data_IF_718551227830
#
_entry.id   IF_718551227830
#
_cell.length_a   1.000
_cell.length_b   1.000
_cell.length_c   1.000
_cell.angle_alpha   90.00
_cell.angle_beta   90.00
_cell.angle_gamma   90.00
#
_symmetry.space_group_name_H-M   'P 1'
#
loop_
_entity.id
_entity.type
_entity.pdbx_description
1 polymer ?
#
# COMPACT_ATOMS: atom_id res chain seq x y z
N UNK A 1 3.76 19.02 -13.36
CA UNK A 1 4.58 18.48 -11.96
C UNK A 1 5.47 17.68 -12.37
N UNK A 2 6.54 17.14 -12.80
CA UNK A 2 7.17 16.10 -12.62
C UNK A 2 6.83 14.96 -12.01
N UNK A 3 6.34 13.73 -12.24
CA UNK A 3 6.33 12.73 -11.51
C UNK A 3 7.85 12.05 -11.61
N UNK A 4 8.94 12.08 -10.34
CA UNK A 4 10.21 11.65 -10.56
C UNK A 4 9.31 10.20 -10.85
N UNK A 5 9.70 9.46 -12.04
CA UNK A 5 9.88 7.86 -11.55
C UNK A 5 10.56 7.45 -11.12
N UNK A 6 9.85 6.70 -10.06
CA UNK A 6 10.93 5.37 -9.37
C UNK A 6 11.44 4.62 -9.63
N UNK A 7 12.33 4.24 -9.96
CA UNK A 7 12.96 3.03 -10.96
C UNK A 7 12.63 1.94 -10.39
N UNK A 8 12.15 0.36 -10.99
CA UNK A 8 11.76 -0.29 -10.76
C UNK A 8 12.99 -1.21 -9.47
N UNK A 9 14.62 -0.76 -10.02
CA UNK A 9 15.39 -1.24 -9.55
C UNK A 9 15.47 -0.44 -7.78
N UNK A 10 15.06 0.60 -7.93
CA UNK A 10 15.26 1.05 -6.69
C UNK A 10 14.22 0.41 -5.59
N UNK A 11 13.12 0.25 -6.43
CA UNK A 11 11.81 -0.72 -5.33
C UNK A 11 12.38 -1.48 -4.84
N UNK A 12 12.82 -2.63 -6.02
CA UNK A 12 13.73 -3.89 -4.97
C UNK A 12 14.94 -3.93 -4.48
N UNK A 13 15.89 -2.79 -4.71
CA UNK A 13 16.54 -2.66 -3.50
C UNK A 13 15.46 -2.46 -2.41
N UNK A 14 14.75 -1.60 -1.86
CA UNK A 14 14.35 -1.09 -0.73
C UNK A 14 13.42 -2.54 -0.29
N UNK A 15 12.69 -3.29 -1.12
CA UNK A 15 12.08 -4.49 -1.12
C UNK A 15 12.83 -5.48 -0.50
N UNK A 16 13.99 -6.00 -1.03
CA UNK A 16 15.03 -6.61 -0.64
C UNK A 16 15.98 -5.69 0.38
N UNK A 17 15.96 -5.35 0.95
CA UNK A 17 17.06 -4.30 1.85
C UNK A 17 15.85 -4.12 3.10
N UNK A 18 14.87 -4.26 3.15
CA UNK A 18 13.81 -4.24 4.02
C UNK A 18 13.49 -5.32 4.45
N UNK A 19 13.36 -7.17 3.75
CA UNK A 19 12.98 -7.98 3.80
C UNK A 19 11.89 -8.39 3.38
N UNK A 20 11.51 -8.17 2.73
CA UNK A 20 9.72 -7.88 2.22
C UNK A 20 8.71 -7.37 3.55
N UNK A 21 9.62 -6.54 3.88
CA UNK A 21 8.41 -6.05 5.08
C UNK A 21 8.30 -4.32 4.80
N UNK A 22 7.47 -3.95 4.98
CA UNK A 22 7.11 -2.22 4.76
C UNK A 22 8.08 -1.36 6.15
N UNK A 23 9.62 -0.56 5.24
CA UNK A 23 10.31 0.45 6.22
C UNK A 23 9.90 0.92 7.18
N UNK A 24 8.98 2.05 6.80
CA UNK A 24 8.37 2.43 7.49
C UNK A 24 7.61 1.50 9.07
N UNK A 25 6.35 0.71 8.40
CA UNK A 25 5.93 0.23 9.36
C UNK A 25 6.11 -1.36 9.92
N UNK A 26 7.28 -2.09 9.08
CA UNK A 26 7.64 -3.44 9.40
C UNK A 26 6.16 -4.32 8.55
N UNK A 27 5.04 -3.92 8.83
CA UNK A 27 4.16 -4.94 8.04
C UNK A 27 4.72 -5.98 7.30
N UNK A 28 4.53 -6.86 6.91
CA UNK A 28 4.94 -8.13 6.02
C UNK A 28 4.35 -8.07 4.95
N UNK A 29 4.82 -7.66 3.54
CA UNK A 29 4.17 -7.81 2.50
C UNK A 29 2.89 -8.66 2.32
N UNK A 30 3.58 -9.79 2.61
CA UNK A 30 2.34 -11.29 1.82
C UNK A 30 1.13 -10.93 2.78
N UNK A 31 0.68 -10.66 3.74
CA UNK A 31 -0.17 -10.54 4.31
C UNK A 31 -1.53 -9.91 4.02
N UNK A 32 -1.04 -8.69 3.10
CA UNK A 32 -1.81 -7.54 1.89
C UNK A 32 -1.80 -7.40 0.69
N UNK A 33 -3.13 -7.28 -0.05
CA UNK A 33 -3.09 -6.94 -1.04
C UNK A 33 -3.81 -5.48 -1.42
N UNK A 34 -4.01 -5.14 -2.52
CA UNK A 34 -5.14 -3.85 -2.62
C UNK A 34 -6.33 -4.59 -3.71
N UNK A 35 -7.30 -3.64 -3.60
CA UNK A 35 -8.11 -4.45 -4.69
C UNK A 35 -8.14 -3.61 -5.82
N UNK A 36 -8.59 -3.99 -6.56
CA UNK A 36 -8.73 -3.96 -8.10
C UNK A 36 -8.60 -2.29 -8.65
N UNK A 37 -9.41 -1.39 -7.46
CA UNK A 37 -9.51 -0.36 -7.87
C UNK A 37 -8.24 0.40 -6.76
N UNK A 38 -7.03 0.02 -6.14
CA UNK A 38 -6.27 0.01 -5.26
C UNK A 38 -6.67 0.86 -4.41
N UNK A 39 -7.65 0.91 -4.05
CA UNK A 39 -8.20 2.43 -2.94
C UNK A 39 -8.49 1.49 -1.11
N UNK A 40 -8.84 0.50 -1.45
CA UNK A 40 -8.97 -0.69 -0.48
C UNK A 40 -7.63 -1.99 -0.14
N UNK A 41 -7.06 -1.91 1.41
CA UNK A 41 -6.17 -2.60 1.65
C UNK A 41 -6.60 -3.96 2.32
N UNK A 42 -6.60 -5.54 1.35
CA UNK A 42 -7.33 -6.47 1.35
C UNK A 42 -6.20 -7.42 2.61
N UNK A 43 -6.71 -7.99 3.80
CA UNK A 43 -5.98 -8.75 4.13
C UNK A 43 -6.28 -10.47 3.97
N UNK A 44 -5.42 -11.36 3.13
CA UNK A 44 -5.04 -11.83 2.76
C UNK A 44 -4.84 -13.68 3.67
N UNK A 45 -4.65 -12.92 4.76
CA UNK A 45 -4.35 -13.82 6.18
C UNK A 45 -5.51 -13.59 7.78
N UNK A 46 -5.71 -14.25 8.18
CA UNK A 46 -6.09 -13.99 9.35
C UNK A 46 -5.67 -13.32 10.10
N UNK A 47 -4.31 -12.88 9.74
CA UNK A 47 -3.04 -11.78 10.64
C UNK A 47 -3.35 -10.77 9.75
N UNK A 48 -3.28 -10.44 8.96
CA UNK A 48 -3.48 -9.23 7.74
C UNK A 48 -5.36 -8.82 7.57
N UNK A 49 -6.06 -9.50 7.88
CA UNK A 49 -7.58 -9.30 8.01
C UNK A 49 -7.59 -8.29 9.76
N UNK A 50 -7.37 -9.02 10.83
CA UNK A 50 -7.05 -8.21 12.04
C UNK A 50 -6.30 -7.12 11.77
N UNK A 51 -5.26 -7.38 11.20
CA UNK A 51 -4.69 -5.60 11.24
C UNK A 51 -5.67 -5.02 10.61
N UNK A 52 -6.31 -5.25 9.36
CA UNK A 52 -6.91 -4.02 8.40
C UNK A 52 -8.11 -3.77 9.58
N UNK A 53 -8.21 -4.37 9.88
CA UNK A 53 -10.08 -3.59 11.18
C UNK A 53 -9.23 -3.37 12.61
N UNK A 54 -7.89 -3.40 13.05
CA UNK A 54 -7.21 -2.92 14.18
C UNK A 54 -7.05 -1.82 13.83
N UNK A 55 -6.48 -1.60 12.86
CA UNK A 55 -5.57 0.08 12.52
C UNK A 55 -6.66 0.40 11.61
N UNK A 56 -7.84 0.04 11.11
CA UNK A 56 -8.47 0.83 10.55
C UNK A 56 -8.03 1.49 8.95
N UNK A 57 -7.26 0.95 8.58
CA UNK A 57 -6.50 0.98 7.30
C UNK A 57 -7.40 1.24 5.69
N UNK A 58 -8.36 1.09 6.01
CA UNK A 58 -9.74 1.54 5.22
C UNK A 58 -11.05 2.03 5.38
N UNK A 59 -10.64 2.91 7.06
CA UNK A 59 -12.03 3.85 7.29
C UNK A 59 -12.11 4.94 6.72
N UNK A 60 -13.51 5.86 6.30
CA UNK A 60 -14.03 6.09 5.13
C UNK A 60 -13.47 7.25 4.73
N UNK A 61 -12.62 8.36 5.61
CA UNK A 61 -11.78 9.23 4.96
C UNK A 61 -10.80 9.04 4.53
N UNK A 62 -9.99 7.93 4.73
CA UNK A 62 -8.66 7.50 3.85
C UNK A 62 -8.67 6.55 2.47
N UNK A 63 -10.45 5.91 2.22
CA UNK A 63 -10.71 5.08 0.93
C UNK A 63 -11.10 6.66 0.34
N UNK A 64 -11.57 7.08 1.16
CA UNK A 64 -11.96 8.81 0.24
C UNK A 64 -11.13 9.71 -0.54
N UNK A 65 -9.88 9.63 0.42
CA UNK A 65 -8.77 10.43 0.12
C UNK A 65 -7.88 9.61 -1.33
N UNK A 66 -7.56 7.86 -1.30
CA UNK A 66 -7.32 7.53 -1.97
C UNK A 66 -7.79 7.37 -3.45
N UNK A 67 -9.07 7.49 -3.64
CA UNK A 67 -10.03 7.52 -4.52
C UNK A 67 -9.82 9.00 -5.22
N UNK A 68 -9.72 10.26 -4.71
CA UNK A 68 -9.13 11.27 -5.39
C UNK A 68 -7.49 11.75 -5.75
N UNK A 69 -6.68 10.53 -5.04
CA UNK A 69 -5.28 10.40 -5.25
C UNK A 69 -5.53 9.40 -6.74
N UNK A 70 -5.65 8.60 -7.03
CA UNK A 70 -6.20 7.67 -7.92
C UNK A 70 -6.68 8.38 -9.13
N UNK A 71 -7.78 9.48 -9.01
CA UNK A 71 -8.50 10.73 -10.23
C UNK A 71 -6.64 11.09 -10.65
N UNK A 72 -6.05 11.84 -10.02
CA UNK A 72 -4.76 12.22 -10.10
C UNK A 72 -3.78 11.86 -10.56
N UNK A 73 -3.88 10.22 -10.88
CA UNK A 73 -2.60 9.33 -10.68
C UNK A 73 -1.42 9.90 -9.93
N UNK A 74 -1.76 9.77 -9.00
CA UNK A 74 -0.63 9.76 -7.75
C UNK A 74 -1.01 8.29 -7.20
N UNK A 75 -1.94 7.66 -6.65
CA UNK A 75 -2.46 6.42 -5.96
C UNK A 75 -2.98 5.43 -7.59
N UNK A 76 -2.05 4.24 -6.89
CA UNK A 76 -0.89 4.14 -5.99
C UNK A 76 0.38 4.46 -6.41
N UNK A 77 1.16 4.32 -5.88
CA UNK A 77 2.60 5.32 -5.96
C UNK A 77 3.52 4.36 -7.39
N UNK A 78 3.64 5.05 -8.40
CA UNK A 78 4.39 4.54 -9.35
C UNK A 78 5.59 3.99 -8.76
#
# INVERSE_FOLDING_TARGET
MSSEYVPVALKQLVFERARGLCEYCRSQAKYFIWNEDTTQMLGITPTGRATVTLFQTNREGVVNMRRVLVIMNQHPPD
#
